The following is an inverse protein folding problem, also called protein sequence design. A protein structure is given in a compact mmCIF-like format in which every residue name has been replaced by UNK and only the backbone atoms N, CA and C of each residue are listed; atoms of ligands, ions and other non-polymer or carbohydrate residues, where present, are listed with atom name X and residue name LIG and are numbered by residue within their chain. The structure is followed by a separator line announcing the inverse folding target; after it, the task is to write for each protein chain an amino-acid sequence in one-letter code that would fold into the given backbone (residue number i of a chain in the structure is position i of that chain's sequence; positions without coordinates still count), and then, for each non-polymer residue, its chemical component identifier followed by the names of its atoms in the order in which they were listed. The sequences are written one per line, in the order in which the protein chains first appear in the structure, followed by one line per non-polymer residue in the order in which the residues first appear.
data_IF_161908525936
#
_entry.id   IF_161908525936
#
_cell.length_a   1.000
_cell.length_b   1.000
_cell.length_c   1.000
_cell.angle_alpha   90.00
_cell.angle_beta   90.00
_cell.angle_gamma   90.00
#
_symmetry.space_group_name_H-M   'P 1'
#
loop_
_entity.id
_entity.type
_entity.pdbx_description
1 polymer ?
#
# COMPACT_ATOMS: atom_id res chain seq x y z
N UNK A 1 11.86 26.02 -22.76
CA UNK A 1 11.85 25.46 -21.48
C UNK A 1 10.36 25.19 -21.02
N UNK A 2 9.73 24.04 -21.33
CA UNK A 2 8.51 24.31 -20.44
C UNK A 2 8.58 23.39 -18.99
N UNK A 3 8.14 24.39 -18.09
CA UNK A 3 8.19 24.02 -16.48
C UNK A 3 6.60 24.08 -16.77
N UNK A 4 6.52 22.02 -16.20
CA UNK A 4 4.94 22.64 -15.82
C UNK A 4 5.20 22.67 -14.76
N UNK A 5 4.20 23.64 -14.28
CA UNK A 5 3.77 23.58 -12.88
C UNK A 5 3.35 22.43 -12.46
N UNK A 6 3.58 21.76 -12.02
CA UNK A 6 2.89 20.48 -11.17
C UNK A 6 1.40 21.01 -10.31
N UNK A 7 0.23 20.52 -10.59
CA UNK A 7 -0.98 20.63 -10.09
C UNK A 7 -0.64 20.07 -8.61
N UNK A 8 -0.51 20.77 -7.60
CA UNK A 8 -0.62 20.06 -6.10
C UNK A 8 -2.36 19.79 -5.68
N UNK A 9 -2.41 18.37 -5.58
CA UNK A 9 -3.60 17.88 -5.55
C UNK A 9 -3.40 17.57 -3.97
N UNK A 10 -4.66 17.94 -3.21
CA UNK A 10 -5.03 17.51 -1.69
C UNK A 10 -5.09 15.85 -1.61
N UNK A 11 -4.30 15.83 -0.66
CA UNK A 11 -3.90 14.36 -0.18
C UNK A 11 -5.46 13.86 0.18
N UNK A 12 -5.76 12.56 -0.53
CA UNK A 12 -6.62 11.42 0.30
C UNK A 12 -6.55 11.26 1.61
N UNK A 13 -7.91 11.49 2.40
CA UNK A 13 -8.33 11.70 3.45
C UNK A 13 -9.26 10.45 3.97
N UNK A 14 -9.51 9.76 2.69
CA UNK A 14 -10.12 8.49 3.29
C UNK A 14 -9.48 7.09 3.70
N UNK A 15 -9.55 6.36 4.97
CA UNK A 15 -8.56 5.16 5.21
C UNK A 15 -8.83 3.90 4.82
N UNK A 16 -10.49 3.93 4.08
CA UNK A 16 -10.73 2.91 3.37
C UNK A 16 -10.33 2.57 1.90
N UNK A 17 -9.87 4.16 1.40
CA UNK A 17 -9.61 3.67 -0.46
C UNK A 17 -8.22 2.81 -0.32
N UNK A 18 -8.59 1.48 -0.52
CA UNK A 18 -7.72 0.75 -0.59
C UNK A 18 -7.05 0.02 -1.96
N UNK A 19 -5.95 0.41 -2.39
CA UNK A 19 -5.17 -0.56 -3.48
C UNK A 19 -4.85 -2.27 -3.17
N UNK A 20 -5.24 -3.10 -3.28
CA UNK A 20 -4.93 -4.52 -2.45
C UNK A 20 -4.08 -5.12 -3.79
N UNK A 21 -2.82 -5.87 -3.53
CA UNK A 21 -2.66 -6.89 -4.36
C UNK A 21 -2.26 -7.92 -3.28
N UNK A 22 -2.90 -9.09 -4.11
CA UNK A 22 -2.65 -10.93 -3.34
C UNK A 22 -1.20 -10.74 -4.43
N UNK A 23 -0.47 -11.42 -3.20
CA UNK A 23 0.83 -11.89 -3.34
C UNK A 23 0.74 -13.36 -2.34
N UNK A 24 -0.13 -14.42 -3.04
CA UNK A 24 0.05 -16.03 -2.84
C UNK A 24 1.42 -16.36 -2.10
N UNK A 25 2.59 -16.12 -3.09
CA UNK A 25 3.85 -16.37 -2.97
C UNK A 25 4.88 -15.89 -1.59
N UNK A 26 4.80 -16.56 -0.62
CA UNK A 26 5.44 -15.36 0.45
C UNK A 26 7.05 -15.09 0.43
N UNK A 27 7.79 -15.49 -0.71
CA UNK A 27 8.85 -14.91 -1.13
C UNK A 27 8.70 -13.90 -1.99
N UNK A 28 7.70 -13.71 -2.58
CA UNK A 28 7.16 -12.13 -3.26
C UNK A 28 6.37 -11.23 -2.56
N UNK A 29 5.75 -11.89 -1.74
CA UNK A 29 5.04 -10.86 -0.55
C UNK A 29 6.32 -10.36 0.23
N UNK A 30 6.94 -11.04 0.68
CA UNK A 30 8.66 -10.61 1.93
C UNK A 30 9.44 -9.29 0.99
N UNK A 31 9.55 -10.12 -0.46
CA UNK A 31 10.36 -8.96 -0.97
C UNK A 31 9.74 -7.83 -1.67
N UNK A 32 8.55 -7.17 -1.43
CA UNK A 32 7.63 -6.66 -1.61
C UNK A 32 7.38 -5.66 -0.36
N UNK A 33 7.36 -6.12 0.40
CA UNK A 33 7.60 -5.99 2.06
C UNK A 33 8.95 -4.92 2.29
N UNK A 34 9.40 -5.87 1.93
CA UNK A 34 11.05 -5.48 2.35
C UNK A 34 11.61 -3.91 1.23
N UNK A 35 11.20 -4.21 -0.04
CA UNK A 35 11.10 -3.10 -0.90
C UNK A 35 10.12 -1.52 -0.29
N UNK A 36 9.65 -1.91 -0.03
CA UNK A 36 8.51 -0.45 0.37
C UNK A 36 9.19 -0.15 1.91
N UNK A 37 10.05 -0.56 2.88
CA UNK A 37 10.81 0.10 4.03
C UNK A 37 12.39 0.42 3.63
N UNK A 38 12.56 -0.24 2.39
CA UNK A 38 14.07 0.28 2.03
C UNK A 38 14.01 1.37 1.01
N UNK A 39 12.48 1.84 0.74
CA UNK A 39 12.20 2.73 -0.33
C UNK A 39 11.88 4.31 1.40
N UNK A 40 11.55 3.94 2.58
CA UNK A 40 11.09 4.87 3.25
C UNK A 40 9.67 4.65 3.96
N UNK A 41 9.09 3.81 3.04
CA UNK A 41 8.06 3.99 3.64
C UNK A 41 7.98 2.57 5.26
N UNK A 42 7.15 2.73 5.94
CA UNK A 42 6.33 1.93 7.17
C UNK A 42 5.27 1.94 7.06
N UNK A 43 4.86 0.55 7.61
CA UNK A 43 3.56 0.17 7.92
C UNK A 43 2.86 1.13 8.20
N UNK A 44 1.30 1.00 7.81
CA UNK A 44 1.05 1.96 9.14
C UNK A 44 -0.54 0.83 9.29
N UNK A 45 -1.27 1.02 10.25
CA UNK A 45 -2.79 0.53 10.58
C UNK A 45 -3.73 0.25 9.74
N UNK A 46 -4.08 -0.67 9.47
CA UNK A 46 -5.60 -0.82 8.39
C UNK A 46 -6.72 -0.75 9.36
N UNK A 47 -7.66 0.32 8.83
CA UNK A 47 -8.88 0.07 9.65
C UNK A 47 -9.82 -0.76 9.96
N UNK A 48 -9.70 -1.88 8.94
CA UNK A 48 -10.05 -3.16 8.67
C UNK A 48 -8.83 -3.77 9.46
N UNK A 49 -9.18 -4.57 10.81
CA UNK A 49 -8.21 -5.98 11.34
C UNK A 49 -7.90 -7.02 10.33
N UNK A 50 -9.11 -7.30 9.65
CA UNK A 50 -8.84 -8.43 8.59
C UNK A 50 -7.60 -8.24 7.84
N UNK A 51 -7.43 -7.12 7.63
CA UNK A 51 -5.95 -6.83 6.26
C UNK A 51 -4.69 -7.02 7.23
N UNK A 52 -4.64 -7.06 8.33
CA UNK A 52 -3.29 -7.30 9.47
C UNK A 52 -3.21 -8.67 9.98
N UNK A 53 -3.96 -9.70 9.19
CA UNK A 53 -4.02 -10.90 9.86
C UNK A 53 -3.20 -12.01 9.20
N UNK A 54 -2.81 -11.58 6.97
CA UNK A 54 -2.26 -12.09 6.96
C UNK A 54 -1.49 -11.05 5.48
N UNK A 55 -1.31 -9.54 5.84
CA UNK A 55 -1.18 -8.16 4.91
C UNK A 55 -0.41 -7.50 5.87
N UNK A 56 -0.23 -6.73 4.68
CA UNK A 56 1.00 -5.30 5.19
C UNK A 56 0.32 -3.91 4.88
N UNK A 57 0.21 -2.60 5.29
CA UNK A 57 -0.89 -2.00 4.78
C UNK A 57 0.42 -0.73 4.66
N UNK A 58 0.38 0.27 3.97
CA UNK A 58 1.09 1.44 3.77
C UNK A 58 0.24 2.60 3.17
N UNK A 59 1.13 4.00 3.08
CA UNK A 59 0.17 4.57 2.67
C UNK A 59 1.53 5.37 1.66
N UNK A 60 0.80 5.80 0.47
CA UNK A 60 1.85 6.79 -0.74
C UNK A 60 1.87 7.26 -0.59
N UNK A 61 2.20 8.46 -1.19
CA UNK A 61 2.98 10.05 -1.22
C UNK A 61 1.03 10.78 -1.51
N UNK A 62 0.20 10.09 -2.04
CA UNK A 62 -1.03 10.58 -1.95
C UNK A 62 -1.78 10.77 -0.99
N UNK A 63 -1.76 9.72 -0.29
CA UNK A 63 -2.22 9.66 1.18
C UNK A 63 -3.34 8.02 1.06
N UNK A 64 -3.52 7.30 -0.14
CA UNK A 64 -4.08 6.17 -0.53
C UNK A 64 -3.39 4.73 0.24
N UNK A 65 -3.92 3.72 0.56
CA UNK A 65 -3.64 2.80 1.31
C UNK A 65 -3.07 1.92 -0.09
N UNK A 66 -2.40 1.05 0.28
CA UNK A 66 -1.78 0.04 -0.53
C UNK A 66 -1.78 -1.00 0.73
N UNK A 67 -2.02 -2.33 0.14
CA UNK A 67 -2.27 -3.49 1.29
C UNK A 67 -1.50 -4.45 0.53
N UNK A 68 -0.63 -4.79 0.85
CA UNK A 68 -0.47 -6.51 0.30
C UNK A 68 -0.43 -7.64 1.19
N UNK A 69 -1.43 -8.47 0.63
CA UNK A 69 -2.35 -9.60 1.16
C UNK A 69 -1.32 -10.99 0.81
N UNK A 70 -1.06 -11.99 1.90
CA UNK A 70 -0.22 -12.86 1.43
C UNK A 70 -1.11 -14.22 1.24
N UNK A 71 -2.56 -13.95 0.62
CA UNK A 71 -3.24 -14.82 0.17
C UNK A 71 -3.24 -15.03 -0.95
N UNK A 72 -3.94 -16.17 -1.55
CA UNK A 72 -4.79 -16.26 -3.09
C UNK A 72 -5.97 -15.50 -3.04
N UNK A 73 -6.32 -14.83 -4.26
CA UNK A 73 -7.57 -14.43 -4.30
C UNK A 73 -8.21 -15.28 -4.90
N UNK A 74 -9.21 -16.19 -4.24
CA UNK A 74 -10.02 -17.07 -4.97
C UNK A 74 -11.59 -16.95 -4.85
N UNK A 75 -12.03 -17.01 -6.23
CA UNK A 75 -13.03 -16.46 -6.51
C UNK A 75 -14.39 -17.64 -6.30
#
# INVERSE_FOLDING_TARGET
MFVRDGLTVPRCTDRESLLVLYLPERAVWRASVDRMRASGYQPVPSENPYWAEAGMTFEDPDGHRLVFQNRSWNL
#
